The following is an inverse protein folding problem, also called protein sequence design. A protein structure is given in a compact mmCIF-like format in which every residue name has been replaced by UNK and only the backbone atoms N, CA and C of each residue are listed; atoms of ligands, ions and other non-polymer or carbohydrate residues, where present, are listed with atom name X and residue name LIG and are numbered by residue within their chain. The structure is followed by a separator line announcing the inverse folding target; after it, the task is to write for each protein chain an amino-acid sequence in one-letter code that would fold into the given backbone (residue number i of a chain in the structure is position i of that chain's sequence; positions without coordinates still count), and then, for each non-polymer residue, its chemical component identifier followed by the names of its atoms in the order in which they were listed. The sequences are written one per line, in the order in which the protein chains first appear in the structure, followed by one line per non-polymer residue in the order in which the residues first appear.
data_IF_069942246316
#
_entry.id   IF_069942246316
#
_cell.length_a   1.000
_cell.length_b   1.000
_cell.length_c   1.000
_cell.angle_alpha   90.00
_cell.angle_beta   90.00
_cell.angle_gamma   90.00
#
_symmetry.space_group_name_H-M   'P 1'
#
loop_
_entity.id
_entity.type
_entity.pdbx_description
1 polymer ?
#
# COMPACT_ATOMS: atom_id res chain seq x y z
N UNK A 1 -7.83 -9.87 4.49
CA UNK A 1 -8.34 -8.34 4.88
C UNK A 1 -8.54 -7.66 3.92
N UNK A 2 -8.91 -6.80 3.35
CA UNK A 2 -8.77 -5.60 2.91
C UNK A 2 -9.64 -4.33 3.73
N UNK A 3 -8.30 -3.29 3.31
CA UNK A 3 -9.00 -2.12 3.82
C UNK A 3 -9.82 -0.94 2.87
N UNK A 4 -10.99 -0.34 3.03
CA UNK A 4 -11.40 0.76 2.22
C UNK A 4 -10.13 2.27 2.55
N UNK A 5 -10.17 2.48 1.26
CA UNK A 5 -9.92 3.98 1.61
C UNK A 5 -11.37 4.83 1.78
N UNK A 6 -11.36 5.40 2.63
CA UNK A 6 -12.74 6.24 3.08
C UNK A 6 -12.04 7.66 4.27
N UNK A 7 -12.91 8.41 4.49
CA UNK A 7 -13.11 8.96 5.80
C UNK A 7 -12.79 8.22 6.90
N UNK A 8 -12.93 7.63 6.83
CA UNK A 8 -13.68 6.11 8.28
C UNK A 8 -12.79 4.82 7.65
N UNK A 9 -12.09 4.45 7.29
CA UNK A 9 -11.70 3.06 6.65
C UNK A 9 -12.01 2.12 7.43
N UNK A 10 -12.42 0.86 6.84
CA UNK A 10 -12.99 -0.55 7.67
C UNK A 10 -11.97 -1.52 7.29
N UNK A 11 -11.74 -2.11 8.09
CA UNK A 11 -10.78 -3.36 8.07
C UNK A 11 -11.61 -4.73 7.71
N UNK A 12 -12.19 -4.88 6.38
CA UNK A 12 -12.98 -6.05 5.64
C UNK A 12 -12.32 -7.50 5.94
N UNK A 13 -13.28 -8.52 6.21
CA UNK A 13 -12.64 -9.68 6.16
C UNK A 13 -13.07 -9.76 4.65
N UNK A 14 -12.22 -10.91 3.55
CA UNK A 14 -12.66 -11.55 2.61
C UNK A 14 -13.49 -12.99 3.15
N UNK A 15 -14.59 -13.32 2.68
CA UNK A 15 -15.24 -14.39 3.54
C UNK A 15 -16.39 -14.43 2.14
N UNK A 16 -16.04 -15.89 1.82
CA UNK A 16 -17.40 -16.14 0.86
C UNK A 16 -17.33 -17.98 0.29
N UNK A 17 -18.30 -18.56 0.07
CA UNK A 17 -17.93 -19.84 -0.40
C UNK A 17 -17.05 -20.15 -1.46
N UNK A 18 -16.87 -19.63 -2.68
CA UNK A 18 -16.35 -19.03 -3.88
C UNK A 18 -15.60 -17.84 -4.24
N UNK A 19 -15.13 -17.71 -5.74
CA UNK A 19 -14.60 -16.24 -6.21
C UNK A 19 -15.75 -15.51 -6.27
N UNK A 20 -17.41 -15.97 -6.68
CA UNK A 20 -18.01 -14.84 -6.93
C UNK A 20 -18.84 -14.42 -5.74
N UNK A 21 -18.97 -15.12 -4.91
CA UNK A 21 -19.30 -14.54 -3.27
C UNK A 21 -18.78 -13.62 -2.58
N UNK A 22 -16.85 -13.60 -2.60
CA UNK A 22 -15.82 -13.24 -2.49
C UNK A 22 -15.84 -11.31 -3.07
N UNK A 23 -15.61 -11.52 -4.31
CA UNK A 23 -15.98 -10.10 -4.94
C UNK A 23 -17.21 -9.65 -4.64
N UNK A 24 -18.60 -10.69 -5.01
CA UNK A 24 -19.66 -9.80 -4.55
C UNK A 24 -19.73 -9.05 -3.28
N UNK A 25 -18.86 -9.52 -1.91
CA UNK A 25 -18.87 -9.07 -0.66
C UNK A 25 -17.80 -8.04 -1.05
N UNK A 26 -16.95 -7.79 -1.09
CA UNK A 26 -15.57 -6.87 -1.51
C UNK A 26 -16.46 -5.61 -2.69
N UNK A 27 -17.27 -6.11 -3.01
CA UNK A 27 -18.25 -5.10 -3.75
C UNK A 27 -19.18 -3.88 -3.18
N UNK A 28 -19.42 -4.97 -1.87
CA UNK A 28 -20.59 -4.40 -1.18
C UNK A 28 -19.95 -3.58 -0.15
N UNK A 29 -18.78 -3.62 0.11
CA UNK A 29 -17.83 -2.86 1.17
C UNK A 29 -17.75 -1.28 1.23
N UNK A 30 -18.13 -0.40 2.22
CA UNK A 30 -18.31 0.90 2.49
C UNK A 30 -17.37 1.34 1.43
N UNK A 31 -17.20 1.71 0.21
CA UNK A 31 -16.36 2.71 -0.94
C UNK A 31 -16.48 4.30 -0.67
N UNK A 32 -16.01 4.90 0.08
CA UNK A 32 -15.51 6.23 -0.04
C UNK A 32 -14.99 7.04 -1.25
N UNK A 33 -15.29 8.27 -1.40
CA UNK A 33 -14.46 9.20 -2.27
C UNK A 33 -13.22 9.61 -2.05
N UNK A 34 -12.62 9.56 -0.55
CA UNK A 34 -12.19 9.92 0.22
C UNK A 34 -10.38 8.95 0.42
N UNK A 35 -9.13 9.25 -0.05
CA UNK A 35 -8.18 8.37 0.32
C UNK A 35 -7.00 9.14 1.33
N UNK A 36 -7.98 8.63 2.55
CA UNK A 36 -7.13 8.87 3.96
C UNK A 36 -5.81 7.48 4.11
N UNK A 37 -4.70 7.43 3.84
CA UNK A 37 -4.27 6.53 3.80
C UNK A 37 -3.44 6.39 5.62
N UNK A 38 -3.36 7.65 5.81
CA UNK A 38 -3.10 7.89 7.49
C UNK A 38 -4.13 7.63 8.19
N UNK A 39 -5.14 7.23 8.23
CA UNK A 39 -6.50 7.02 8.84
C UNK A 39 -6.54 4.92 8.76
N UNK A 40 -6.05 4.54 8.05
CA UNK A 40 -5.87 3.33 7.50
C UNK A 40 -4.69 2.75 8.46
N UNK A 41 -3.14 3.21 8.38
CA UNK A 41 -2.48 3.06 9.55
C UNK A 41 -2.99 2.87 11.10
N UNK A 42 -3.62 4.05 11.16
CA UNK A 42 -3.96 4.43 12.36
C UNK A 42 -5.24 3.16 12.92
N UNK A 43 -6.01 2.86 11.71
CA UNK A 43 -6.73 1.31 11.94
C UNK A 43 -6.51 0.20 12.43
N UNK A 44 -5.07 -0.22 11.46
CA UNK A 44 -4.00 -1.51 11.92
C UNK A 44 -3.37 -1.20 12.87
N UNK A 45 -2.71 0.00 13.51
CA UNK A 45 -2.36 -0.10 14.52
C UNK A 45 -3.22 -0.13 16.15
N UNK A 46 -4.33 0.98 16.10
CA UNK A 46 -5.50 0.39 17.03
C UNK A 46 -5.83 -0.94 17.01
N UNK A 47 -5.78 -1.63 15.97
CA UNK A 47 -6.28 -3.07 15.78
C UNK A 47 -5.46 -3.91 16.11
N UNK A 48 -4.02 -3.80 15.75
CA UNK A 48 -2.72 -4.13 16.53
C UNK A 48 -2.91 -4.65 18.20
N UNK A 49 -2.97 -3.06 18.55
CA UNK A 49 -2.94 -2.87 20.27
C UNK A 49 -4.14 -3.42 20.76
N UNK A 50 -5.46 -3.46 20.33
CA UNK A 50 -6.44 -3.54 20.99
C UNK A 50 -6.17 -5.34 20.92
N UNK A 51 -6.04 -6.14 19.97
CA UNK A 51 -5.68 -7.40 20.16
C UNK A 51 -4.14 -8.20 20.79
N UNK A 52 -3.72 -7.09 21.19
CA UNK A 52 -2.57 -7.63 21.66
C UNK A 52 -1.45 -8.61 21.05
N UNK A 53 -1.73 -8.17 19.54
CA UNK A 53 -1.01 -8.87 18.39
C UNK A 53 0.39 -8.44 18.48
N UNK A 54 1.63 -9.26 18.23
CA UNK A 54 2.91 -9.46 17.80
C UNK A 54 3.48 -8.89 16.83
N UNK A 55 4.84 -8.75 16.54
CA UNK A 55 5.10 -7.82 15.08
C UNK A 55 4.97 -9.18 14.21
N UNK A 56 5.26 -10.31 14.31
CA UNK A 56 5.01 -11.46 13.72
C UNK A 56 4.07 -11.64 12.76
N UNK A 57 2.87 -11.10 13.60
CA UNK A 57 1.56 -11.31 13.51
C UNK A 57 0.65 -10.38 12.64
N UNK A 58 1.68 -9.07 12.19
CA UNK A 58 1.18 -7.53 11.33
C UNK A 58 1.78 -7.84 10.12
N UNK A 59 1.00 -7.41 9.44
CA UNK A 59 1.39 -7.87 7.70
C UNK A 59 3.10 -6.75 7.46
N UNK A 60 3.61 -7.31 6.75
CA UNK A 60 4.94 -6.88 6.55
C UNK A 60 5.10 -5.94 5.31
N UNK A 61 3.99 -6.01 4.69
CA UNK A 61 3.50 -5.11 3.76
C UNK A 61 2.16 -4.37 3.21
N UNK A 62 2.14 -3.55 2.92
CA UNK A 62 0.55 -2.91 2.93
C UNK A 62 0.91 -2.57 1.17
N UNK A 63 -0.45 -3.66 0.41
CA UNK A 63 -0.37 -2.96 -0.99
C UNK A 63 -1.64 -2.25 -1.08
N UNK A 64 -1.12 -0.98 -1.56
CA UNK A 64 -2.25 0.17 -2.16
C UNK A 64 -2.29 0.09 -3.38
N UNK A 65 -3.87 -0.79 -3.69
CA UNK A 65 -4.21 -0.57 -5.29
C UNK A 65 -5.28 0.48 -5.37
N UNK A 66 -4.50 1.61 -6.56
CA UNK A 66 -5.35 2.91 -6.80
C UNK A 66 -4.77 3.51 -7.67
N UNK A 67 -5.40 4.43 -8.46
CA UNK A 67 -5.24 5.42 -10.13
C UNK A 67 -4.18 6.59 -9.14
N UNK A 68 -3.83 6.44 -8.14
CA UNK A 68 -2.78 7.53 -7.75
C UNK A 68 -3.33 9.08 -7.47
N UNK A 69 -4.68 9.14 -7.15
CA UNK A 69 -5.34 10.03 -6.64
C UNK A 69 -5.34 10.33 -5.04
N UNK A 70 -4.28 10.25 -4.19
CA UNK A 70 -4.35 10.34 -3.04
C UNK A 70 -4.10 11.64 -2.49
N UNK A 71 -5.09 11.94 -1.90
CA UNK A 71 -5.98 13.27 -1.53
C UNK A 71 -4.62 13.90 -0.88
N UNK A 72 -3.53 13.62 0.14
CA UNK A 72 -2.84 14.13 0.99
C UNK A 72 -1.46 14.57 0.20
N UNK A 73 -1.75 14.24 -1.33
CA UNK A 73 -0.78 14.90 -2.28
C UNK A 73 -1.54 16.07 -2.94
N UNK A 74 -2.64 16.13 -2.54
CA UNK A 74 -3.72 17.48 -3.22
C UNK A 74 -4.18 18.34 -2.31
N UNK A 75 -3.72 18.39 -1.31
CA UNK A 75 -4.01 19.37 -0.32
C UNK A 75 -2.58 20.40 -0.14
N UNK A 76 -2.76 20.77 -1.53
CA UNK A 76 -1.99 22.17 -1.98
C UNK A 76 -3.47 23.42 -1.15
N UNK A 77 -2.65 24.05 -0.59
CA UNK A 77 -2.94 25.13 -0.23
C UNK A 77 -4.48 24.91 1.25
N UNK A 78 -4.10 24.65 2.37
CA UNK A 78 -4.91 24.62 3.71
C UNK A 78 -4.96 26.38 3.60
N UNK A 79 -6.32 26.04 3.72
CA UNK A 79 -7.21 27.63 3.74
C UNK A 79 -6.35 28.68 5.03
N UNK A 80 -5.57 28.11 5.41
CA UNK A 80 -4.38 29.07 6.86
C UNK A 80 -3.05 28.86 6.29
N UNK A 81 -2.62 28.42 5.51
CA UNK A 81 -1.10 28.56 5.00
C UNK A 81 -0.72 27.99 5.55
N UNK A 82 -1.22 26.48 6.16
CA UNK A 82 0.04 25.41 6.67
C UNK A 82 0.29 24.83 5.69
N UNK A 83 1.60 24.59 5.50
CA UNK A 83 2.54 23.53 4.38
C UNK A 83 2.11 22.13 4.05
N UNK A 84 1.81 22.13 2.70
CA UNK A 84 0.94 20.72 2.58
C UNK A 84 1.98 19.43 3.11
N UNK A 85 1.31 18.39 4.16
CA UNK A 85 2.16 17.19 4.25
C UNK A 85 2.24 16.14 3.04
N UNK A 86 3.90 16.16 3.11
CA UNK A 86 4.31 15.67 1.78
C UNK A 86 3.88 14.00 1.87
N UNK A 87 3.49 12.83 1.31
CA UNK A 87 3.44 11.77 1.63
C UNK A 87 4.67 11.35 2.41
N UNK A 88 6.36 11.59 2.28
CA UNK A 88 7.43 11.56 2.95
C UNK A 88 7.21 11.83 4.47
N UNK A 89 6.56 13.25 4.91
CA UNK A 89 6.25 13.49 5.90
C UNK A 89 5.36 12.46 7.20
N UNK A 90 4.33 12.26 6.13
CA UNK A 90 3.12 11.47 6.69
C UNK A 90 3.40 10.12 6.99
N UNK A 91 4.43 9.55 6.11
CA UNK A 91 5.41 8.02 6.62
C UNK A 91 6.07 8.39 7.82
N UNK A 92 6.89 9.41 8.09
CA UNK A 92 7.70 9.70 9.13
C UNK A 92 7.20 9.59 10.41
N UNK A 93 6.17 10.32 10.06
CA UNK A 93 5.18 10.62 10.96
C UNK A 93 4.33 9.03 11.97
N UNK A 94 4.34 8.74 11.32
CA UNK A 94 3.46 7.05 10.90
C UNK A 94 5.11 6.34 11.64
N UNK A 95 5.79 6.19 11.20
CA UNK A 95 6.97 5.53 11.87
C UNK A 95 7.34 5.48 13.40
N UNK A 96 6.83 6.75 13.30
CA UNK A 96 7.08 7.58 14.65
C UNK A 96 6.58 7.15 16.02
N UNK A 97 5.04 6.75 15.22
CA UNK A 97 3.71 6.75 16.10
C UNK A 97 3.73 5.36 16.20
N UNK A 98 4.17 4.51 15.39
CA UNK A 98 4.37 2.62 15.42
C UNK A 98 5.42 2.41 16.14
N UNK A 99 6.63 3.09 16.10
CA UNK A 99 7.72 2.68 17.09
C UNK A 99 7.48 3.12 18.22
N UNK A 100 6.41 4.51 18.73
CA UNK A 100 5.96 4.49 20.16
C UNK A 100 5.11 3.46 20.76
N UNK A 101 5.22 2.57 19.99
CA UNK A 101 3.98 1.32 20.77
C UNK A 101 4.89 0.29 20.68
N UNK A 102 6.00 0.15 20.33
CA UNK A 102 7.13 -0.80 19.72
C UNK A 102 6.73 -1.36 18.60
N UNK A 103 5.93 -1.34 17.72
CA UNK A 103 5.47 -2.07 16.53
C UNK A 103 6.78 -0.89 15.44
N UNK A 104 6.77 -2.16 14.29
CA UNK A 104 7.44 -1.39 12.83
C UNK A 104 6.24 -1.36 11.91
N UNK A 105 6.92 -0.23 11.10
CA UNK A 105 5.98 -0.10 10.31
C UNK A 105 5.63 -0.76 8.92
N UNK A 106 4.69 -1.35 8.32
CA UNK A 106 4.50 -2.03 7.12
C UNK A 106 4.95 -1.53 6.24
N UNK A 107 5.69 -2.20 4.89
CA UNK A 107 6.75 -1.93 3.56
C UNK A 107 5.23 -1.14 3.18
N UNK A 108 5.43 -0.40 2.25
CA UNK A 108 4.39 0.32 1.46
C UNK A 108 4.57 0.42 0.21
N UNK A 109 3.58 -0.53 -0.67
CA UNK A 109 3.75 -1.09 -2.03
C UNK A 109 2.62 0.53 -2.95
N UNK A 110 2.80 0.97 -3.20
CA UNK A 110 1.49 1.38 -3.92
C UNK A 110 1.79 1.02 -5.64
N UNK A 111 0.48 0.00 -5.98
CA UNK A 111 0.09 -0.14 -7.51
C UNK A 111 -0.94 0.92 -8.17
N UNK A 112 -0.41 1.37 -8.80
CA UNK A 112 -1.21 2.63 -9.85
C UNK A 112 -1.52 1.34 -11.57
N UNK A 113 -2.92 1.08 -10.65
CA UNK A 113 -3.47 0.85 -12.21
C UNK A 113 -3.89 1.28 -13.33
N UNK A 114 -3.92 2.73 -12.84
CA UNK A 114 -4.30 3.13 -14.44
C UNK A 114 -3.27 3.78 -14.86
N UNK A 115 -2.47 4.12 -14.54
CA UNK A 115 -0.70 4.22 -14.88
C UNK A 115 -1.54 5.46 -15.77
N UNK A 116 -1.81 6.71 -15.72
CA UNK A 116 -2.13 7.95 -16.30
C UNK A 116 -1.04 9.20 -15.66
N UNK A 117 -0.66 8.89 -14.36
CA UNK A 117 -0.22 10.21 -13.64
C UNK A 117 1.55 9.14 -12.82
N UNK A 118 2.24 9.59 -13.40
CA UNK A 118 3.35 9.18 -12.79
C UNK A 118 4.04 10.84 -11.73
N UNK A 119 3.26 10.67 -10.68
CA UNK A 119 3.60 12.12 -10.06
C UNK A 119 3.95 11.66 -8.76
N UNK A 120 4.66 10.21 -8.50
CA UNK A 120 5.10 10.30 -7.30
C UNK A 120 6.69 9.87 -7.60
N UNK A 121 7.61 10.53 -7.01
CA UNK A 121 9.00 10.39 -6.70
C UNK A 121 9.12 10.29 -5.19
N UNK A 122 9.02 9.07 -4.42
CA UNK A 122 9.48 9.42 -3.36
C UNK A 122 10.16 8.40 -3.09
N UNK A 123 11.95 8.88 -2.48
CA UNK A 123 12.98 8.13 -2.07
C UNK A 123 12.98 7.45 -1.28
N UNK A 124 11.78 7.21 -0.53
CA UNK A 124 11.73 6.11 0.99
C UNK A 124 11.54 5.06 0.54
N UNK A 125 12.84 4.38 0.83
CA UNK A 125 13.18 2.85 0.79
C UNK A 125 12.25 1.88 1.67
N UNK A 126 11.64 2.31 2.16
CA UNK A 126 10.21 1.56 2.53
C UNK A 126 9.01 1.95 1.83
N UNK A 127 9.27 2.41 0.59
CA UNK A 127 8.31 2.64 0.11
C UNK A 127 8.26 2.14 -1.75
N UNK A 128 7.20 1.28 -2.40
CA UNK A 128 7.74 0.77 -3.74
C UNK A 128 6.92 1.44 -4.40
N UNK A 129 6.69 1.85 -6.02
CA UNK A 129 5.68 1.76 -6.66
C UNK A 129 5.98 0.90 -7.78
N UNK A 130 4.75 0.48 -8.94
CA UNK A 130 4.70 -0.50 -9.77
C UNK A 130 3.20 0.09 -10.26
N UNK A 131 3.33 0.09 -11.56
CA UNK A 131 2.73 0.73 -12.40
C UNK A 131 2.17 -0.32 -13.72
N UNK A 132 0.98 -0.56 -13.59
CA UNK A 132 0.50 -1.14 -15.01
C UNK A 132 -0.64 -1.96 -14.91
N UNK A 133 -1.44 -2.72 -15.80
CA UNK A 133 -2.29 -3.57 -15.58
C UNK A 133 -2.06 -5.15 -16.27
N UNK A 134 -1.18 -5.57 -15.33
CA UNK A 134 -0.83 -7.21 -16.17
C UNK A 134 -0.93 -7.96 -14.82
N UNK A 135 -1.60 -9.38 -15.14
CA UNK A 135 -1.62 -10.54 -14.18
C UNK A 135 0.07 -10.70 -13.46
N UNK A 136 0.97 -10.33 -14.22
CA UNK A 136 2.56 -10.55 -14.25
C UNK A 136 2.84 -9.45 -13.30
N UNK A 137 2.76 -8.46 -13.41
CA UNK A 137 2.70 -7.36 -12.33
C UNK A 137 2.52 -7.91 -10.51
N UNK A 138 0.98 -8.31 -11.10
CA UNK A 138 0.69 -8.65 -9.84
C UNK A 138 1.74 -10.32 -9.02
N UNK A 139 2.04 -11.54 -10.01
CA UNK A 139 2.91 -12.24 -9.63
C UNK A 139 4.34 -11.81 -8.88
N UNK A 140 4.86 -10.51 -9.66
CA UNK A 140 5.90 -9.76 -8.93
C UNK A 140 5.70 -9.24 -7.80
N UNK A 141 4.61 -8.52 -7.61
CA UNK A 141 4.38 -8.19 -6.16
C UNK A 141 4.24 -9.45 -5.44
N UNK A 142 3.45 -10.48 -5.29
CA UNK A 142 3.28 -11.41 -4.31
C UNK A 142 4.47 -12.24 -4.38
N UNK A 143 5.56 -11.91 -5.00
CA UNK A 143 6.89 -12.39 -5.01
C UNK A 143 7.37 -12.14 -3.70
N UNK A 144 7.39 -10.59 -3.33
CA UNK A 144 7.97 -10.37 -2.44
C UNK A 144 9.45 -9.86 -2.95
N UNK A 145 9.91 -9.70 -3.97
CA UNK A 145 11.44 -9.57 -4.81
C UNK A 145 11.00 -8.29 -5.19
N UNK A 146 12.30 -7.49 -4.45
CA UNK A 146 12.89 -6.23 -4.99
C UNK A 146 13.05 -5.94 -6.69
N UNK A 147 12.83 -4.48 -7.49
CA UNK A 147 13.25 -4.68 -9.17
C UNK A 147 14.36 -5.33 -9.16
N UNK A 148 15.42 -4.97 -8.13
CA UNK A 148 16.58 -5.36 -8.53
C UNK A 148 16.73 -6.97 -8.89
N UNK A 149 15.69 -7.69 -7.82
CA UNK A 149 16.25 -8.93 -7.69
C UNK A 149 15.18 -10.00 -9.05
N UNK A 150 14.22 -9.09 -9.41
CA UNK A 150 13.40 -9.63 -10.33
C UNK A 150 13.69 -9.60 -11.96
N UNK A 151 15.11 -8.07 -11.91
CA UNK A 151 15.65 -8.01 -13.15
C UNK A 151 16.91 -8.92 -13.10
N UNK A 152 17.75 -9.47 -12.20
CA UNK A 152 18.22 -10.21 -12.10
C UNK A 152 17.97 -11.97 -12.40
N UNK A 153 16.62 -12.21 -12.29
CA UNK A 153 16.12 -13.05 -12.48
C UNK A 153 15.82 -13.47 -13.78
N UNK A 154 15.26 -11.95 -14.33
CA UNK A 154 15.31 -12.15 -15.77
C UNK A 154 16.33 -12.37 -17.12
N UNK A 155 17.48 -12.00 -16.19
CA UNK A 155 18.60 -11.61 -16.93
C UNK A 155 19.82 -13.04 -16.64
N UNK A 156 19.38 -13.57 -15.40
CA UNK A 156 19.94 -15.07 -15.54
C UNK A 156 18.90 -16.38 -15.95
N UNK A 157 17.95 -15.73 -16.69
CA UNK A 157 17.35 -17.17 -17.17
C UNK A 157 18.81 -17.52 -18.50
N UNK A 158 17.49 -18.63 -18.76
CA UNK A 158 18.13 -19.24 -19.91
C UNK A 158 18.41 -18.76 -21.17
N UNK A 159 17.42 -17.72 -21.03
CA UNK A 159 16.95 -17.20 -22.42
C UNK A 159 18.20 -16.08 -22.49
N UNK A 160 18.96 -15.89 -21.55
CA UNK A 160 20.17 -14.74 -21.51
C UNK A 160 21.81 -15.41 -21.29
N UNK A 161 21.60 -16.72 -21.02
CA UNK A 161 23.02 -17.71 -20.89
C UNK A 161 24.06 -17.07 -22.02
N UNK A 162 23.50 -16.80 -23.32
CA UNK A 162 24.52 -16.91 -24.40
C UNK A 162 25.42 -15.79 -24.20
N UNK A 163 24.76 -14.50 -23.36
CA UNK A 163 25.49 -13.10 -23.37
C UNK A 163 26.47 -13.29 -22.55
N UNK A 164 26.29 -14.30 -21.54
CA UNK A 164 27.42 -14.70 -20.48
C UNK A 164 29.20 -15.06 -20.85
#
# INVERSE_FOLDING_TARGET
HFLTFSRDPDLVKVEGVDFCDKVARMGSAAWGMNTNLEACFDLLLRTALTNGCTQEELPENLLVISDMEIDSARSNRGMYGRPATSVETMMETMRKKWAAHGYQLPKLVYWNVDARHNNFLDNDPNVSYISGFSPTIFQQLMSGKTGWQLMMEVLDGDRYSIIR
#
